data_IF_913918369041
#
_entry.id   IF_913918369041
#
_cell.length_a   1.000
_cell.length_b   1.000
_cell.length_c   1.000
_cell.angle_alpha   90.00
_cell.angle_beta   90.00
_cell.angle_gamma   90.00
#
_symmetry.space_group_name_H-M   'P 1'
#
loop_
_entity.id
_entity.type
_entity.pdbx_description
1 polymer ?
#
# COMPACT_ATOMS: atom_id res chain seq x y z
N UNK A 1 1.14 -19.94 10.87
CA UNK A 1 1.98 -19.44 10.39
C UNK A 1 2.74 -19.48 9.24
N UNK A 2 2.82 -19.14 7.94
CA UNK A 2 3.77 -19.63 7.06
C UNK A 2 4.38 -17.90 6.43
N UNK A 3 5.53 -18.17 6.79
CA UNK A 3 6.39 -16.08 5.73
C UNK A 3 7.26 -16.87 4.84
N UNK A 4 6.97 -16.14 4.24
CA UNK A 4 7.37 -16.06 2.31
C UNK A 4 8.59 -15.36 2.07
N UNK A 5 9.19 -15.14 1.49
CA UNK A 5 10.24 -14.15 1.20
C UNK A 5 10.13 -14.22 -0.33
N UNK A 6 9.80 -12.88 -0.91
CA UNK A 6 9.78 -12.06 -2.00
C UNK A 6 10.95 -11.54 -2.43
N UNK A 7 11.45 -12.16 -3.42
CA UNK A 7 12.68 -11.66 -4.27
C UNK A 7 11.94 -10.49 -5.64
N UNK A 8 12.00 -9.76 -6.20
CA UNK A 8 12.08 -9.21 -7.23
C UNK A 8 12.82 -9.42 -8.16
N UNK A 9 12.96 -9.86 -9.71
CA UNK A 9 14.08 -10.28 -10.61
C UNK A 9 14.84 -8.77 -10.96
N UNK A 10 14.91 -7.92 -10.85
CA UNK A 10 15.96 -6.87 -11.27
C UNK A 10 17.14 -6.33 -9.95
N UNK A 11 18.42 -6.61 -10.78
CA UNK A 11 19.60 -6.66 -10.31
C UNK A 11 19.82 -5.89 -9.20
N UNK A 12 19.07 -5.35 -8.44
CA UNK A 12 19.38 -5.21 -6.68
C UNK A 12 18.14 -4.52 -6.20
N UNK A 13 16.93 -5.87 -6.29
CA UNK A 13 15.82 -5.51 -5.63
C UNK A 13 15.68 -5.87 -4.34
N UNK A 14 14.65 -4.89 -3.39
CA UNK A 14 14.26 -4.82 -2.18
C UNK A 14 13.99 -6.61 -1.69
N UNK A 15 14.30 -6.81 -0.42
CA UNK A 15 13.38 -8.38 -0.10
C UNK A 15 12.47 -8.10 0.93
N UNK A 16 11.28 -8.32 -0.01
CA UNK A 16 10.17 -8.45 0.67
C UNK A 16 9.64 -9.95 1.57
N UNK A 17 9.08 -9.33 2.69
CA UNK A 17 8.74 -10.46 3.88
C UNK A 17 6.85 -10.28 3.42
N UNK A 18 6.80 -11.63 4.08
CA UNK A 18 5.25 -11.79 3.60
C UNK A 18 4.65 -12.62 4.87
N UNK A 19 4.00 -12.61 5.77
CA UNK A 19 3.61 -13.34 6.96
C UNK A 19 2.31 -13.69 6.52
N UNK A 20 1.72 -14.72 6.03
CA UNK A 20 -0.21 -15.00 6.01
C UNK A 20 -0.26 -15.93 7.25
N UNK A 21 -1.40 -15.41 7.27
CA UNK A 21 -1.87 -16.49 8.96
C UNK A 21 -3.09 -16.98 7.70
N UNK A 22 -3.32 -17.94 7.53
CA UNK A 22 -4.50 -18.78 6.65
C UNK A 22 -5.76 -18.85 7.68
N UNK A 23 -5.38 -19.43 9.28
CA UNK A 23 -5.99 -19.64 9.92
C UNK A 23 -6.81 -18.25 10.24
N UNK A 24 -6.64 -16.96 10.55
CA UNK A 24 -6.38 -15.96 10.97
C UNK A 24 -7.00 -14.86 9.97
N UNK A 25 -7.15 -15.06 8.89
CA UNK A 25 -7.51 -14.66 7.52
C UNK A 25 -6.47 -13.10 7.81
N UNK A 26 -5.31 -13.04 8.20
CA UNK A 26 -4.36 -11.90 7.83
C UNK A 26 -3.28 -12.41 7.81
N UNK A 27 -2.43 -10.83 6.35
CA UNK A 27 -1.61 -11.23 6.16
C UNK A 27 -0.71 -9.88 6.49
N UNK A 28 0.01 -9.57 6.93
CA UNK A 28 1.33 -8.68 7.47
C UNK A 28 2.40 -8.62 6.57
N UNK A 29 2.28 -7.53 5.63
CA UNK A 29 3.05 -7.21 3.90
C UNK A 29 3.80 -6.19 4.38
N UNK A 30 5.02 -6.27 4.50
CA UNK A 30 6.20 -5.00 4.43
C UNK A 30 5.80 -3.78 2.99
N UNK A 31 4.82 -4.04 2.43
CA UNK A 31 4.49 -3.21 1.10
C UNK A 31 3.51 -2.39 1.49
N UNK A 32 2.79 -2.30 2.60
CA UNK A 32 1.81 -1.60 2.88
C UNK A 32 0.52 -1.54 2.12
N UNK A 33 0.87 -1.83 1.16
CA UNK A 33 0.12 -1.06 -0.51
C UNK A 33 -1.53 -1.19 -0.08
N UNK A 34 -2.19 -1.94 0.75
CA UNK A 34 -3.39 -2.30 0.85
C UNK A 34 -3.91 -1.07 2.17
N UNK A 35 -3.15 -0.72 3.12
CA UNK A 35 -3.46 0.41 4.04
C UNK A 35 -3.20 1.80 3.38
N UNK A 36 -2.58 1.93 2.09
CA UNK A 36 -2.44 3.30 1.28
C UNK A 36 -3.13 3.11 0.30
N UNK A 37 -3.41 2.42 -0.82
CA UNK A 37 -4.34 2.78 -1.96
C UNK A 37 -5.71 1.45 -1.91
N UNK A 38 -5.62 0.74 -1.13
CA UNK A 38 -6.75 -0.60 -0.98
C UNK A 38 -6.50 -1.51 -1.89
N UNK A 39 -5.44 -1.79 -2.45
CA UNK A 39 -4.54 -2.76 -3.66
C UNK A 39 -3.77 -3.57 -2.93
N UNK A 40 -3.50 -4.71 -2.94
CA UNK A 40 -2.39 -6.09 -2.43
C UNK A 40 -1.74 -5.39 -3.60
N UNK A 41 -0.48 -5.65 -2.95
CA UNK A 41 0.55 -4.93 -3.85
C UNK A 41 0.95 -6.52 -4.59
N UNK A 42 1.56 -6.69 -6.33
CA UNK A 42 2.18 -7.12 -6.47
C UNK A 42 3.00 -8.90 -5.68
N UNK A 43 3.77 -8.55 -4.88
CA UNK A 43 4.18 -9.31 -4.32
C UNK A 43 3.24 -10.39 -3.10
N UNK A 44 2.05 -9.80 -2.79
CA UNK A 44 1.58 -10.71 -2.57
C UNK A 44 0.52 -11.38 -3.46
N UNK A 45 0.29 -11.25 -4.48
CA UNK A 45 -0.70 -11.71 -5.60
C UNK A 45 0.14 -12.77 -6.08
N UNK A 46 1.43 -12.23 -5.96
CA UNK A 46 2.52 -13.46 -6.70
C UNK A 46 2.35 -14.60 -5.55
N UNK A 47 2.48 -14.71 -4.02
CA UNK A 47 2.82 -15.77 -3.68
C UNK A 47 1.34 -16.17 -3.79
N UNK A 48 -0.01 -15.56 -3.95
CA UNK A 48 -1.25 -16.25 -3.60
C UNK A 48 -1.38 -17.34 -4.88
N UNK A 49 -0.91 -16.65 -6.10
CA UNK A 49 -1.00 -17.14 -7.71
C UNK A 49 0.01 -18.33 -8.08
N UNK A 50 1.73 -17.85 -7.07
CA UNK A 50 2.17 -19.59 -7.19
C UNK A 50 1.92 -20.01 -6.03
N UNK A 51 1.13 -19.89 -5.05
CA UNK A 51 0.33 -21.50 -4.02
C UNK A 51 -0.80 -21.80 -4.45
N UNK A 52 -1.57 -21.22 -5.45
CA UNK A 52 -2.92 -21.49 -5.90
C UNK A 52 -3.68 -21.30 -4.99
N UNK A 53 -3.70 -20.74 -3.83
CA UNK A 53 -4.29 -19.92 -3.30
C UNK A 53 -5.04 -18.77 -3.36
N UNK A 54 -5.42 -18.41 -3.94
CA UNK A 54 -6.26 -17.08 -4.53
C UNK A 54 -7.48 -17.60 -4.30
N UNK A 55 -8.10 -18.62 -4.18
CA UNK A 55 -9.21 -18.87 -3.34
C UNK A 55 -9.59 -18.90 -1.97
N UNK A 56 -8.59 -18.69 -1.55
CA UNK A 56 -8.33 -18.48 -0.31
C UNK A 56 -7.78 -16.70 0.15
N UNK A 57 -7.68 -16.01 -0.92
CA UNK A 57 -7.84 -14.52 -0.45
C UNK A 57 -9.04 -14.10 0.62
N UNK A 58 -8.07 -13.05 1.87
CA UNK A 58 -9.37 -12.99 2.34
C UNK A 58 -10.18 -11.85 1.87
N UNK A 59 -11.56 -11.97 2.01
CA UNK A 59 -12.58 -11.03 1.70
C UNK A 59 -12.57 -9.44 1.77
N UNK A 60 -12.06 -9.36 3.28
CA UNK A 60 -11.34 -8.02 3.28
C UNK A 60 -10.33 -7.47 2.24
N UNK A 61 -9.86 -7.98 1.80
CA UNK A 61 -8.90 -7.34 0.53
C UNK A 61 -9.19 -7.30 -0.80
N UNK A 62 -10.98 -7.76 -0.87
CA UNK A 62 -11.48 -8.12 -2.29
C UNK A 62 -12.76 -6.59 -2.08
N UNK A 63 -12.10 -5.76 -2.34
CA UNK A 63 -12.44 -4.33 -2.43
C UNK A 63 -13.75 -4.51 -3.55
N UNK A 64 -15.08 -4.04 -3.35
CA UNK A 64 -16.04 -4.06 -4.31
C UNK A 64 -15.81 -3.12 -5.29
N UNK A 65 -14.97 -2.08 -5.27
CA UNK A 65 -14.30 -1.18 -6.68
C UNK A 65 -13.45 -2.01 -7.52
N UNK A 66 -13.42 -3.04 -7.06
CA UNK A 66 -12.41 -4.19 -7.91
C UNK A 66 -13.06 -5.04 -7.93
N UNK A 67 -14.09 -5.30 -8.05
CA UNK A 67 -14.88 -6.04 -8.38
C UNK A 67 -16.09 -6.16 -9.94
N UNK A 68 -16.52 -7.12 -10.66
CA UNK A 68 -17.53 -6.69 -12.01
C UNK A 68 -18.40 -5.95 -11.10
N UNK A 69 -18.86 -5.93 -10.31
CA UNK A 69 -20.02 -4.92 -9.85
C UNK A 69 -19.43 -3.74 -9.76
N UNK A 70 -18.21 -2.92 -9.89
CA UNK A 70 -18.11 -1.49 -9.63
C UNK A 70 -19.28 -0.84 -10.20
N UNK A 71 -20.10 -1.11 -10.96
CA UNK A 71 -20.82 -0.45 -11.85
C UNK A 71 -22.11 -0.13 -11.22
N UNK A 72 -22.11 -1.19 -10.44
CA UNK A 72 -23.82 -1.36 -9.75
C UNK A 72 -24.22 -0.71 -8.75
N UNK A 73 -23.53 0.68 -8.76
CA UNK A 73 -23.81 1.54 -7.40
C UNK A 73 -23.79 2.66 -8.13
N UNK A 74 -25.72 2.94 -8.54
CA UNK A 74 -26.51 3.78 -8.02
C UNK A 74 -27.25 4.27 -6.85
N UNK A 75 -26.90 2.91 -5.65
CA UNK A 75 -27.70 2.77 -4.11
C UNK A 75 -26.55 2.00 -3.43
N UNK A 76 -26.45 1.98 -2.42
CA UNK A 76 -25.74 1.70 -0.90
C UNK A 76 -24.53 0.80 -0.48
N UNK A 77 -22.91 1.61 -1.27
CA UNK A 77 -22.02 1.31 -0.46
C UNK A 77 -21.84 2.84 -0.53
N UNK A 78 -21.95 3.50 0.70
CA UNK A 78 -21.43 4.53 1.57
C UNK A 78 -21.13 3.49 2.85
N UNK A 79 -21.35 2.70 3.19
CA UNK A 79 -21.67 1.74 4.56
C UNK A 79 -20.16 0.42 4.82
N UNK A 80 -19.38 0.83 3.98
CA UNK A 80 -18.35 -0.67 3.81
C UNK A 80 -17.11 0.04 3.98
N UNK A 81 -17.02 1.38 4.52
CA UNK A 81 -15.92 1.98 5.79
C UNK A 81 -16.23 2.42 7.04
N UNK A 82 -17.41 1.63 7.54
CA UNK A 82 -17.56 2.35 9.41
C UNK A 82 -15.78 1.56 9.77
N UNK A 83 -15.05 1.63 9.97
CA UNK A 83 -14.23 1.96 10.92
C UNK A 83 -14.66 3.09 11.82
N UNK A 84 -15.39 2.54 12.76
CA UNK A 84 -15.61 3.09 13.94
C UNK A 84 -14.44 4.16 14.37
N UNK A 85 -15.06 5.35 13.78
CA UNK A 85 -14.06 6.29 14.55
C UNK A 85 -14.48 6.71 16.02
N UNK A 86 -14.10 5.87 16.64
CA UNK A 86 -13.98 6.27 17.83
C UNK A 86 -12.25 6.02 18.79
N UNK A 87 -11.77 7.05 18.29
CA UNK A 87 -10.93 7.98 19.28
C UNK A 87 -9.87 8.52 19.00
N UNK A 88 -9.49 9.66 19.29
CA UNK A 88 -8.71 10.46 18.86
C UNK A 88 -7.10 10.31 18.60
N UNK A 89 -6.99 9.58 17.72
CA UNK A 89 -5.47 10.22 17.54
C UNK A 89 -5.57 9.66 15.77
N UNK A 90 -4.55 10.65 15.20
CA UNK A 90 -4.53 10.99 13.80
C UNK A 90 -3.27 9.46 13.54
N UNK A 91 -4.25 8.52 13.58
CA UNK A 91 -3.65 6.98 13.20
C UNK A 91 -2.69 7.53 12.18
N UNK A 92 -1.42 6.60 12.25
CA UNK A 92 -0.14 6.73 11.31
C UNK A 92 -0.32 6.24 9.87
N UNK A 93 -1.58 5.22 9.71
CA UNK A 93 -2.07 5.11 8.39
C UNK A 93 -2.88 6.39 7.85
N UNK A 94 -3.59 6.71 8.19
CA UNK A 94 -4.34 8.57 7.63
C UNK A 94 -3.13 9.22 7.66
N UNK A 95 -1.70 9.99 8.65
CA UNK A 95 -0.94 10.62 7.61
C UNK A 95 -0.48 10.06 6.36
N UNK A 96 -0.16 8.58 6.77
CA UNK A 96 0.49 8.18 5.12
C UNK A 96 -0.21 8.13 3.98
N UNK A 97 -1.35 8.34 4.22
CA UNK A 97 -2.43 7.90 3.07
C UNK A 97 -2.36 9.14 2.65
N UNK A 98 -2.29 10.35 3.36
CA UNK A 98 -2.59 11.60 3.08
C UNK A 98 -1.47 12.32 2.51
N UNK A 99 -0.03 11.69 2.95
CA UNK A 99 0.92 12.20 2.02
C UNK A 99 1.16 10.89 0.85
N UNK A 100 0.61 10.30 0.53
CA UNK A 100 0.84 9.54 -0.48
C UNK A 100 0.08 10.20 -1.85
N UNK A 101 -1.23 10.60 -1.57
CA UNK A 101 -1.77 11.37 -2.45
C UNK A 101 -1.40 12.44 -2.99
N UNK A 102 -0.55 13.64 -2.02
CA UNK A 102 0.43 14.40 -2.28
C UNK A 102 1.30 13.95 -3.30
N UNK A 103 1.85 13.31 -2.81
CA UNK A 103 3.18 12.23 -3.63
C UNK A 103 3.08 11.95 -5.32
N UNK A 104 1.56 11.15 -4.97
CA UNK A 104 1.39 10.77 -6.73
C UNK A 104 1.27 12.07 -7.71
N UNK A 105 0.90 13.29 -7.45
CA UNK A 105 0.17 14.05 -7.39
C UNK A 105 1.89 14.71 -8.12
N UNK A 106 2.82 15.08 -6.98
CA UNK A 106 4.05 15.73 -7.43
C UNK A 106 4.74 14.83 -8.86
N UNK A 107 4.88 13.27 -8.26
CA UNK A 107 5.08 12.62 -9.19
C UNK A 107 4.92 12.57 -10.63
N UNK A 108 3.12 12.38 -11.22
CA UNK A 108 2.91 12.65 -12.11
C UNK A 108 3.14 14.16 -12.60
N UNK A 109 3.54 15.38 -12.32
CA UNK A 109 3.86 16.23 -12.99
C UNK A 109 5.35 16.07 -13.02
N UNK A 110 6.41 15.35 -11.92
CA UNK A 110 7.78 15.29 -12.16
C UNK A 110 8.25 14.82 -13.25
N UNK A 111 7.67 13.50 -13.91
CA UNK A 111 7.70 12.39 -15.20
C UNK A 111 7.47 12.87 -16.24
N UNK A 112 7.01 14.31 -16.10
CA UNK A 112 6.80 15.04 -17.96
C UNK A 112 7.85 15.99 -18.69
N UNK A 113 8.86 15.86 -17.75
CA UNK A 113 10.55 15.93 -18.14
C UNK A 113 11.43 15.33 -17.70
N UNK A 114 12.53 15.58 -18.70
CA UNK A 114 13.96 14.97 -17.67
C UNK A 114 14.30 15.96 -16.84
N UNK A 115 14.19 17.05 -17.12
CA UNK A 115 14.53 18.31 -15.81
C UNK A 115 13.87 18.39 -14.50
N UNK A 116 12.16 17.76 -14.75
CA UNK A 116 11.84 17.90 -13.35
C UNK A 116 11.53 16.53 -13.05
N UNK A 117 12.16 15.91 -13.60
CA UNK A 117 12.04 14.44 -12.74
C UNK A 117 13.86 14.62 -12.07
N UNK A 118 14.66 14.85 -12.89
CA UNK A 118 15.65 15.15 -12.31
C UNK A 118 15.87 15.82 -10.84
N UNK A 119 14.89 16.93 -11.34
CA UNK A 119 14.79 17.78 -9.67
C UNK A 119 13.56 17.29 -8.63
N UNK A 120 12.85 16.50 -9.03
CA UNK A 120 11.78 15.36 -7.95
C UNK A 120 13.11 14.63 -7.42
N UNK A 121 13.95 14.21 -7.94
CA UNK A 121 14.73 13.06 -7.70
C UNK A 121 15.84 13.59 -6.66
N UNK A 122 16.23 14.96 -6.66
CA UNK A 122 16.97 15.62 -6.06
C UNK A 122 16.47 15.67 -4.94
N UNK A 123 15.43 16.74 -4.79
CA UNK A 123 14.17 17.08 -4.15
C UNK A 123 14.08 15.94 -3.09
N UNK A 124 13.19 14.63 -3.46
CA UNK A 124 13.04 13.32 -2.23
C UNK A 124 14.02 13.15 -1.41
N UNK A 125 15.65 12.95 -2.49
CA UNK A 125 16.62 12.37 -1.49
C UNK A 125 16.84 13.01 -0.35
N UNK A 126 16.93 14.42 -0.83
CA UNK A 126 16.96 15.94 0.34
C UNK A 126 16.03 15.39 1.57
N UNK A 127 14.89 15.81 1.01
CA UNK A 127 13.49 15.81 2.06
C UNK A 127 13.98 14.20 3.00
N UNK A 128 14.27 12.91 2.62
CA UNK A 128 14.77 11.73 2.65
C UNK A 128 15.86 11.91 4.23
N UNK A 129 16.64 13.02 3.64
CA UNK A 129 18.38 12.91 4.64
C UNK A 129 17.47 13.95 5.75
N UNK A 130 16.86 14.46 5.61
CA UNK A 130 15.96 16.07 6.39
C UNK A 130 15.32 14.86 7.83
N UNK A 131 14.11 14.38 6.91
CA UNK A 131 13.42 13.75 7.88
C UNK A 131 14.08 12.35 8.81
N UNK A 132 15.16 11.75 8.36
CA UNK A 132 16.13 11.51 8.85
C UNK A 132 16.98 11.98 10.22
N UNK A 133 16.95 13.44 9.91
CA UNK A 133 18.03 13.95 11.12
C UNK A 133 16.71 14.69 12.06
N UNK A 134 15.57 14.84 11.42
CA UNK A 134 14.88 14.87 12.56
C UNK A 134 14.47 13.71 14.23
N UNK A 135 14.84 14.16 15.17
CA UNK A 135 14.49 13.64 16.52
C UNK A 135 12.98 13.33 16.49
N UNK A 136 12.45 12.59 16.90
CA UNK A 136 11.62 12.15 17.48
C UNK A 136 11.10 12.71 18.74
N UNK A 137 10.41 13.50 19.13
CA UNK A 137 10.01 14.50 19.84
C UNK A 137 9.67 13.52 21.42
N UNK A 138 10.32 13.08 22.70
CA UNK A 138 10.36 11.65 23.36
C UNK A 138 8.96 12.08 23.74
#
# INVERSE_FOLDING_TARGET
MKAYRVVTSRKEDPVYHLVLDVFENKAVFSCKMFEFVGILCMHVLAVFVKKSLVDNLPQKYVLRRWTIFAKDQASHDEKQFDVKQENTQISSTLMGNNLMVEFLRVLEEGQNSKRKHDHLALSLQKLHSELLAMDDER
#
